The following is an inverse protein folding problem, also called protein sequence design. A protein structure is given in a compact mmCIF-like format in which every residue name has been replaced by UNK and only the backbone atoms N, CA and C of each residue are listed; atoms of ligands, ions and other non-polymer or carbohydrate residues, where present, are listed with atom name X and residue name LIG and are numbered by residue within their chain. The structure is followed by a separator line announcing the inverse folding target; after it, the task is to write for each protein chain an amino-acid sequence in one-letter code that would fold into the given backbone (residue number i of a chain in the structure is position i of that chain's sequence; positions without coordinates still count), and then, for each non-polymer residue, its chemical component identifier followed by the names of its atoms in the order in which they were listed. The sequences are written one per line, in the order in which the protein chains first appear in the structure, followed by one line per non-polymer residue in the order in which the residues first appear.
data_IF_085623504153
#
_entry.id   IF_085623504153
#
_cell.length_a   1.000
_cell.length_b   1.000
_cell.length_c   1.000
_cell.angle_alpha   90.00
_cell.angle_beta   90.00
_cell.angle_gamma   90.00
#
_symmetry.space_group_name_H-M   'P 1'
#
loop_
_entity.id
_entity.type
_entity.pdbx_description
1 polymer ?
#
# COMPACT_ATOMS: atom_id res chain seq x y z
N UNK A 1 -17.57 -20.13 6.89
CA UNK A 1 -15.88 -19.35 6.82
C UNK A 1 -15.96 -18.32 5.93
N UNK A 2 -15.59 -17.00 6.81
CA UNK A 2 -15.69 -16.04 6.05
C UNK A 2 -14.41 -15.36 6.64
N UNK A 3 -13.15 -16.08 5.17
CA UNK A 3 -11.35 -15.94 5.58
C UNK A 3 -11.21 -15.20 4.39
N UNK A 4 -10.40 -14.63 3.85
CA UNK A 4 -9.86 -14.15 2.44
C UNK A 4 -9.61 -15.49 2.07
N UNK A 5 -9.76 -15.85 0.35
CA UNK A 5 -10.13 -16.64 -0.20
C UNK A 5 -8.43 -16.57 -0.65
N UNK A 6 -7.77 -18.07 -1.15
CA UNK A 6 -6.93 -18.54 -1.99
C UNK A 6 -6.98 -17.77 -3.20
N UNK A 7 -5.18 -17.01 -2.97
CA UNK A 7 -5.05 -16.30 -4.15
C UNK A 7 -4.34 -16.65 -5.29
N UNK A 8 -5.05 -17.04 -6.68
CA UNK A 8 -4.32 -17.92 -7.47
C UNK A 8 -3.11 -16.59 -8.11
N UNK A 9 -1.99 -17.01 -8.55
CA UNK A 9 -0.65 -16.57 -8.92
C UNK A 9 -0.96 -15.73 -10.21
N UNK A 10 -0.96 -14.37 -10.33
CA UNK A 10 -0.65 -13.88 -12.36
C UNK A 10 -0.16 -13.36 -12.19
N UNK A 11 0.89 -13.05 -13.13
CA UNK A 11 1.85 -12.36 -13.32
C UNK A 11 1.82 -10.82 -13.50
N UNK A 12 2.62 -10.39 -12.53
CA UNK A 12 3.21 -8.71 -12.03
C UNK A 12 3.20 -7.55 -13.28
N UNK A 13 2.60 -6.74 -13.34
CA UNK A 13 2.82 -5.70 -14.63
C UNK A 13 3.72 -5.63 -14.51
N UNK A 14 4.56 -4.83 -15.94
CA UNK A 14 5.33 -4.69 -16.63
C UNK A 14 5.35 -2.91 -16.76
N UNK A 15 6.54 -2.56 -16.77
CA UNK A 15 6.48 -0.66 -17.98
C UNK A 15 5.46 -0.78 -19.05
N UNK A 16 5.44 -1.99 -19.28
CA UNK A 16 4.83 -2.26 -20.93
C UNK A 16 3.18 -2.08 -20.56
N UNK A 17 2.90 -2.73 -19.70
CA UNK A 17 1.66 -2.72 -19.25
C UNK A 17 0.22 -2.11 -18.61
N UNK A 18 1.65 -1.05 -18.35
CA UNK A 18 0.95 0.46 -17.53
C UNK A 18 0.26 1.27 -18.98
N UNK A 19 -1.27 1.68 -17.83
CA UNK A 19 -2.12 2.75 -18.53
C UNK A 19 -1.45 3.90 -18.78
N UNK A 20 -1.15 4.77 -19.50
CA UNK A 20 -0.83 6.31 -19.62
C UNK A 20 -1.32 7.04 -18.44
N UNK A 21 -0.35 8.00 -17.71
CA UNK A 21 -0.54 8.70 -16.63
C UNK A 21 -1.70 9.91 -17.06
N UNK A 22 -2.99 10.57 -16.30
CA UNK A 22 -3.24 12.08 -16.82
C UNK A 22 -2.85 13.04 -15.95
N UNK A 23 -1.85 12.52 -14.95
CA UNK A 23 -1.01 13.43 -13.66
C UNK A 23 0.14 13.75 -14.15
N UNK A 24 0.91 14.75 -14.84
CA UNK A 24 1.95 14.79 -15.07
C UNK A 24 3.52 14.85 -13.59
N UNK A 25 2.98 14.62 -12.55
CA UNK A 25 3.62 14.70 -11.60
C UNK A 25 4.81 13.74 -11.06
N UNK A 26 5.87 14.36 -10.38
CA UNK A 26 7.55 13.79 -10.36
C UNK A 26 7.22 13.25 -9.39
N UNK A 27 7.80 12.22 -8.93
CA UNK A 27 8.36 11.95 -7.30
C UNK A 27 9.37 12.41 -6.78
N UNK A 28 9.01 12.65 -5.67
CA UNK A 28 10.51 14.11 -5.14
C UNK A 28 10.74 13.31 -3.77
N UNK A 29 11.81 12.43 -3.50
CA UNK A 29 12.26 12.27 -2.38
C UNK A 29 11.64 13.18 -0.64
N UNK A 30 12.35 14.42 -1.41
CA UNK A 30 12.24 15.95 -0.35
C UNK A 30 10.81 16.01 -0.20
N UNK A 31 9.97 15.13 -0.98
CA UNK A 31 8.20 15.39 -0.65
C UNK A 31 7.68 14.60 -0.39
N UNK A 32 7.96 13.07 -0.52
CA UNK A 32 7.48 11.85 0.07
C UNK A 32 7.25 11.09 0.84
N UNK A 33 6.12 10.79 1.02
CA UNK A 33 6.31 9.78 2.02
C UNK A 33 5.80 8.20 1.82
N UNK A 34 6.37 6.85 2.17
CA UNK A 34 6.44 5.82 1.54
C UNK A 34 5.52 5.14 2.47
N UNK A 35 4.28 4.21 2.08
CA UNK A 35 2.90 4.12 2.82
C UNK A 35 3.28 2.65 2.25
N UNK A 36 3.94 1.36 3.18
CA UNK A 36 3.36 0.48 3.46
C UNK A 36 2.16 -0.20 3.39
N UNK A 37 1.12 -0.56 2.76
CA UNK A 37 -0.18 -1.21 3.37
C UNK A 37 -0.48 -2.31 3.37
N UNK A 38 -0.63 -2.52 4.83
CA UNK A 38 -1.01 -3.69 5.28
C UNK A 38 -0.57 -4.80 4.90
N UNK A 39 1.08 -4.92 4.80
CA UNK A 39 1.47 -6.09 4.58
C UNK A 39 2.07 -7.02 5.70
N UNK A 40 0.87 -7.33 6.06
CA UNK A 40 0.46 -8.51 7.48
C UNK A 40 0.43 -9.84 7.27
N UNK A 41 1.14 -10.34 7.97
CA UNK A 41 1.56 -11.90 7.50
C UNK A 41 -0.15 -12.89 7.06
N UNK A 42 -1.44 -11.88 7.65
CA UNK A 42 -2.83 -12.52 7.52
C UNK A 42 -3.04 -11.92 5.74
N UNK A 43 -2.52 -10.89 5.59
CA UNK A 43 -3.36 -10.40 4.43
C UNK A 43 -2.18 -10.99 3.02
N UNK A 44 -0.92 -11.48 3.71
CA UNK A 44 0.03 -11.83 2.94
C UNK A 44 -0.23 -13.77 2.58
N UNK A 45 -1.06 -14.68 3.38
CA UNK A 45 -0.69 -15.86 3.48
C UNK A 45 -1.76 -16.54 2.39
N UNK A 46 -2.68 -15.64 2.24
CA UNK A 46 -3.59 -16.09 0.73
C UNK A 46 -2.78 -16.14 -0.57
N UNK A 47 -2.23 -15.57 -0.47
CA UNK A 47 -1.09 -15.68 -1.98
C UNK A 47 -0.38 -16.75 -2.24
N UNK A 48 -0.44 -17.17 -3.45
CA UNK A 48 0.43 -18.50 -3.73
C UNK A 48 1.61 -17.99 -4.37
N UNK A 49 3.10 -18.84 -4.47
CA UNK A 49 4.20 -18.07 -5.31
C UNK A 49 4.08 -18.61 -6.68
N UNK A 50 4.53 -17.73 -7.92
CA UNK A 50 5.63 -16.49 -7.24
C UNK A 50 4.91 -15.29 -6.69
N UNK A 51 3.83 -14.83 -7.02
CA UNK A 51 3.08 -13.81 -6.89
C UNK A 51 3.42 -13.20 -5.32
N UNK A 52 3.81 -13.61 -4.14
CA UNK A 52 3.54 -13.30 -2.75
C UNK A 52 5.28 -13.02 -2.93
N UNK A 53 6.17 -13.18 -3.14
CA UNK A 53 7.77 -13.41 -3.44
C UNK A 53 7.89 -12.08 -4.17
N UNK A 54 7.26 -12.29 -5.33
CA UNK A 54 7.20 -10.88 -6.11
C UNK A 54 7.06 -9.76 -5.44
N UNK A 55 5.98 -9.39 -4.76
CA UNK A 55 5.48 -8.55 -4.33
C UNK A 55 6.03 -8.18 -3.20
N UNK A 56 6.45 -9.20 -2.41
CA UNK A 56 7.53 -8.78 -1.32
C UNK A 56 8.81 -8.50 -1.32
N UNK A 57 9.17 -8.82 -2.97
CA UNK A 57 10.66 -8.19 -3.23
C UNK A 57 10.76 -6.78 -3.70
N UNK A 58 9.69 -6.20 -4.38
CA UNK A 58 9.39 -5.04 -5.16
C UNK A 58 9.43 -3.91 -3.88
N UNK A 59 8.49 -4.39 -3.28
CA UNK A 59 8.03 -3.45 -1.59
C UNK A 59 9.12 -3.40 -0.68
N UNK A 60 10.01 -3.93 -0.68
CA UNK A 60 11.46 -4.11 -0.02
C UNK A 60 12.26 -3.53 -0.72
N UNK A 61 12.48 -3.69 -2.29
CA UNK A 61 12.82 -1.91 -3.03
C UNK A 61 13.45 -1.30 -2.59
N UNK A 62 11.45 -0.86 -2.45
CA UNK A 62 11.32 0.63 -2.52
C UNK A 62 11.52 0.69 -0.85
N UNK A 63 10.93 0.09 0.13
CA UNK A 63 11.29 -0.01 1.29
C UNK A 63 13.07 0.93 1.61
N UNK A 64 13.82 0.02 1.12
CA UNK A 64 15.31 0.21 1.43
C UNK A 64 15.58 1.87 0.87
N UNK A 65 15.16 1.95 -0.95
CA UNK A 65 15.57 3.04 -1.47
C UNK A 65 15.11 4.49 -0.72
N UNK A 66 13.88 4.01 -0.33
CA UNK A 66 12.96 5.36 0.38
C UNK A 66 14.35 5.57 1.70
N UNK A 67 14.08 4.44 2.57
CA UNK A 67 15.22 4.64 3.78
C UNK A 67 16.71 5.69 3.38
N UNK A 68 17.53 4.62 2.46
CA UNK A 68 18.70 5.92 2.27
C UNK A 68 18.52 6.85 1.89
N UNK A 69 17.17 7.18 1.09
CA UNK A 69 16.73 8.73 0.95
C UNK A 69 16.90 9.45 1.48
N UNK A 70 16.61 9.16 2.83
CA UNK A 70 15.76 9.46 4.00
C UNK A 70 14.06 10.44 4.06
N UNK A 71 13.49 9.30 2.76
CA UNK A 71 12.21 9.16 2.83
C UNK A 71 11.15 8.70 4.31
N UNK A 72 10.68 9.13 5.20
CA UNK A 72 9.58 8.90 5.91
C UNK A 72 9.53 7.43 5.77
N UNK A 73 8.71 6.63 6.85
CA UNK A 73 8.36 5.31 6.26
C UNK A 73 7.05 5.38 6.88
N UNK A 74 5.70 4.84 6.67
CA UNK A 74 4.60 4.35 7.34
C UNK A 74 4.09 3.65 6.84
N UNK A 75 3.27 2.77 8.01
CA UNK A 75 3.07 1.10 7.86
C UNK A 75 1.27 1.32 8.43
N UNK A 76 0.70 0.92 7.55
CA UNK A 76 -0.48 0.21 8.14
C UNK A 76 -0.74 -1.07 8.52
N UNK A 77 -1.43 -1.00 9.75
CA UNK A 77 -1.74 -3.11 10.17
C UNK A 77 -3.16 -2.45 11.30
N UNK A 78 -3.78 -3.70 10.27
CA UNK A 78 -5.06 -4.11 11.45
C UNK A 78 -4.92 -4.34 12.90
N UNK A 79 -5.41 -4.74 13.80
CA UNK A 79 -4.87 -4.48 15.30
C UNK A 79 -5.22 -6.33 15.32
N UNK A 80 -6.14 -6.51 14.71
CA UNK A 80 -6.71 -8.08 15.30
C UNK A 80 -8.08 -8.41 16.39
N UNK A 81 -8.41 -9.12 16.13
CA UNK A 81 -9.77 -9.16 17.49
C UNK A 81 -10.49 -8.20 17.23
N UNK A 82 -11.01 -7.47 16.23
CA UNK A 82 -11.62 -5.88 16.59
C UNK A 82 -13.04 -6.56 17.24
N UNK A 83 -13.64 -5.62 18.11
CA UNK A 83 -15.14 -5.80 18.51
C UNK A 83 -16.31 -5.30 17.47
N UNK A 84 -17.07 -5.66 17.60
CA UNK A 84 -17.92 -6.25 16.68
C UNK A 84 -18.19 -4.35 16.11
N UNK A 85 -18.10 -3.08 17.29
CA UNK A 85 -18.46 -1.58 17.22
C UNK A 85 -17.10 -1.21 16.28
N UNK A 86 -15.44 -2.14 16.74
CA UNK A 86 -14.90 -1.46 15.54
C UNK A 86 -15.03 -2.03 14.65
N UNK A 87 -15.20 -3.21 14.22
CA UNK A 87 -15.71 -3.41 12.73
C UNK A 87 -16.39 -3.15 12.21
N UNK A 88 -17.56 -2.94 12.70
CA UNK A 88 -18.51 -2.07 11.62
C UNK A 88 -19.14 -2.86 10.52
N UNK A 89 -19.12 -2.22 9.28
CA UNK A 89 -19.95 -2.59 8.39
C UNK A 89 -18.86 -3.44 7.39
N UNK A 90 -17.20 -3.33 7.93
CA UNK A 90 -16.34 -4.56 6.94
C UNK A 90 -16.93 -5.92 7.72
N UNK A 91 -18.04 -6.27 8.65
CA UNK A 91 -17.97 -7.20 9.30
C UNK A 91 -19.04 -8.60 8.36
N UNK A 92 -20.20 -7.28 7.41
CA UNK A 92 -21.00 -7.43 6.44
C UNK A 92 -20.57 -8.15 5.19
N UNK A 93 -19.11 -7.36 4.59
CA UNK A 93 -18.25 -7.90 3.48
C UNK A 93 -16.76 -8.85 3.64
N UNK A 94 -16.39 -8.25 5.00
CA UNK A 94 -15.06 -9.56 5.24
C UNK A 94 -15.53 -10.46 6.82
N UNK A 95 -16.49 -10.50 7.24
CA UNK A 95 -16.88 -11.28 8.49
C UNK A 95 -15.79 -10.91 9.68
N UNK A 96 -15.28 -11.39 10.46
CA UNK A 96 -15.32 -11.06 12.06
C UNK A 96 -13.49 -10.91 11.90
N UNK A 97 -12.89 -10.91 10.35
CA UNK A 97 -11.22 -10.50 10.60
C UNK A 97 -10.76 -11.10 10.79
N UNK A 98 -9.42 -10.43 11.33
CA UNK A 98 -8.30 -11.28 11.80
C UNK A 98 -8.18 -11.15 13.45
N UNK A 99 -7.93 -12.42 13.48
CA UNK A 99 -8.00 -13.13 15.15
C UNK A 99 -6.79 -12.50 15.82
N UNK A 100 -7.12 -12.38 17.21
CA UNK A 100 -5.66 -11.87 18.15
C UNK A 100 -4.75 -13.16 17.95
N UNK A 101 -4.21 -13.20 16.65
CA UNK A 101 -3.06 -14.14 16.55
C UNK A 101 -1.61 -13.14 16.47
N UNK A 102 -0.48 -13.10 17.47
CA UNK A 102 0.51 -12.38 17.68
C UNK A 102 1.02 -12.61 16.30
N UNK A 103 1.65 -13.71 15.21
CA UNK A 103 2.32 -14.59 14.33
C UNK A 103 1.03 -13.68 12.85
N UNK A 104 -0.25 -13.54 12.79
CA UNK A 104 -0.77 -12.89 12.13
C UNK A 104 -0.67 -11.20 11.63
N UNK A 105 -0.90 -11.11 12.82
CA UNK A 105 -0.26 -9.09 13.38
C UNK A 105 0.63 -8.80 12.68
N UNK A 106 1.49 -9.50 13.13
CA UNK A 106 3.13 -9.22 12.26
C UNK A 106 3.24 -8.76 10.60
N UNK A 107 3.77 -7.45 10.30
CA UNK A 107 4.62 -7.52 9.20
C UNK A 107 5.61 -8.20 8.78
N UNK A 108 5.26 -8.98 7.69
CA UNK A 108 6.26 -9.83 7.31
C UNK A 108 7.80 -9.39 7.59
N UNK A 109 8.54 -10.48 8.12
CA UNK A 109 10.24 -9.84 8.50
C UNK A 109 10.61 -8.92 7.74
N UNK A 110 10.86 -9.43 6.28
CA UNK A 110 11.57 -8.57 5.28
C UNK A 110 11.29 -7.11 5.48
N UNK A 111 9.97 -6.75 5.74
CA UNK A 111 9.62 -5.25 5.82
C UNK A 111 9.41 -4.49 7.06
N UNK A 112 10.11 -5.78 8.27
CA UNK A 112 10.21 -5.11 9.80
C UNK A 112 9.86 -3.65 9.79
N UNK A 113 9.34 -3.10 10.57
CA UNK A 113 9.14 -1.42 10.65
C UNK A 113 10.25 -0.79 11.59
N UNK A 114 11.24 0.14 11.02
CA UNK A 114 12.03 0.56 11.71
C UNK A 114 11.80 1.29 13.25
N UNK A 115 13.03 2.08 14.22
CA UNK A 115 12.27 2.27 15.10
C UNK A 115 11.44 4.12 14.78
N UNK A 116 12.11 4.59 13.52
CA UNK A 116 11.40 5.90 13.19
C UNK A 116 10.36 5.62 12.47
N UNK A 117 9.58 4.71 12.22
CA UNK A 117 8.76 4.11 11.32
C UNK A 117 7.06 4.75 11.56
N UNK A 118 6.67 4.86 11.09
CA UNK A 118 5.45 5.52 11.59
C UNK A 118 4.24 4.31 11.22
N UNK A 119 3.67 3.96 12.52
CA UNK A 119 2.90 2.69 12.64
C UNK A 119 1.46 3.37 12.85
N UNK A 120 0.72 2.86 11.98
CA UNK A 120 -0.81 3.32 11.92
C UNK A 120 -1.85 2.04 12.03
N UNK A 121 -2.49 2.37 13.07
CA UNK A 121 -3.73 1.45 13.09
C UNK A 121 -4.44 1.75 11.80
N UNK A 122 -5.01 0.36 11.40
CA UNK A 122 -5.91 0.73 10.46
C UNK A 122 -7.17 -0.09 10.88
N UNK A 123 -8.42 0.80 10.31
CA UNK A 123 -9.56 0.59 10.88
C UNK A 123 -10.50 0.19 10.06
N UNK A 124 -10.33 0.47 8.73
CA UNK A 124 -11.06 1.03 7.57
C UNK A 124 -10.19 0.93 6.04
N UNK A 125 -10.60 0.90 4.97
CA UNK A 125 -10.22 0.98 3.85
C UNK A 125 -9.03 2.10 3.53
N UNK A 126 -9.29 3.28 3.24
CA UNK A 126 -8.71 4.38 3.72
C UNK A 126 -7.30 4.26 5.02
N UNK A 127 -6.05 4.64 4.76
CA UNK A 127 -5.15 4.49 5.54
C UNK A 127 -5.67 5.48 6.45
N UNK A 128 -5.90 7.10 5.76
CA UNK A 128 -6.67 8.17 6.79
C UNK A 128 -7.28 7.91 7.42
N UNK A 129 -8.29 7.04 7.64
CA UNK A 129 -9.27 6.99 8.52
C UNK A 129 -9.06 6.76 9.81
N UNK A 130 -9.56 7.10 10.62
CA UNK A 130 -8.91 7.70 11.96
C UNK A 130 -7.35 7.37 12.32
N UNK A 131 -6.91 7.71 11.36
CA UNK A 131 -5.22 7.67 11.58
C UNK A 131 -4.92 9.06 11.99
N UNK A 132 -3.62 9.24 12.10
CA UNK A 132 -2.33 10.93 12.42
C UNK A 132 -1.90 10.60 10.99
N UNK A 133 -2.27 10.16 10.04
CA UNK A 133 -1.16 9.83 8.67
C UNK A 133 -1.13 11.46 7.95
N UNK A 134 -2.68 11.67 8.00
CA UNK A 134 -2.26 13.26 7.62
C UNK A 134 -2.00 14.56 8.37
N UNK A 135 -1.85 14.19 9.31
CA UNK A 135 -1.07 15.43 10.45
C UNK A 135 0.31 15.20 10.52
N UNK A 136 0.68 13.90 10.46
CA UNK A 136 2.28 13.72 10.55
C UNK A 136 2.91 14.07 8.98
N UNK A 137 2.35 13.86 7.71
CA UNK A 137 3.39 14.37 6.60
C UNK A 137 2.25 15.81 6.50
N UNK A 138 1.40 16.47 7.11
CA UNK A 138 1.47 18.01 7.13
C UNK A 138 2.51 18.25 8.28
N UNK A 139 3.02 18.05 9.59
CA UNK A 139 3.61 17.97 10.61
C UNK A 139 4.98 17.82 9.64
N UNK A 140 5.49 16.98 8.86
CA UNK A 140 6.76 16.64 8.13
C UNK A 140 6.71 17.49 6.96
N UNK A 141 5.82 18.11 6.13
CA UNK A 141 6.67 19.14 5.33
C UNK A 141 6.21 18.28 3.98
N UNK A 142 5.66 17.20 4.03
CA UNK A 142 5.48 15.83 2.82
C UNK A 142 3.83 16.47 2.48
N UNK A 143 4.02 16.10 0.85
CA UNK A 143 2.34 16.19 0.10
C UNK A 143 2.78 15.06 -0.77
N UNK A 144 3.64 14.11 -0.87
CA UNK A 144 3.71 13.03 -1.65
C UNK A 144 3.16 11.76 -1.08
N UNK A 145 2.61 10.92 -1.86
CA UNK A 145 2.55 9.63 -0.98
C UNK A 145 2.55 8.09 -1.98
N UNK A 146 3.61 7.79 -2.24
CA UNK A 146 4.13 6.23 -2.68
C UNK A 146 3.71 5.18 -1.64
N UNK A 147 2.80 4.54 -2.46
CA UNK A 147 2.12 3.21 -1.69
C UNK A 147 2.66 2.36 -2.93
N UNK A 148 2.76 1.13 -1.47
CA UNK A 148 2.70 -0.36 -1.68
C UNK A 148 2.43 -1.15 -1.02
N UNK A 149 1.69 -2.48 -1.68
CA UNK A 149 1.03 -3.14 -0.62
C UNK A 149 -0.35 -3.93 -0.76
N UNK A 150 -1.07 -4.24 0.06
CA UNK A 150 -2.78 -5.14 -0.53
C UNK A 150 -3.95 -4.28 0.57
N UNK A 151 -5.22 -4.83 0.14
CA UNK A 151 -5.44 -5.28 -1.51
C UNK A 151 -5.41 -4.27 -2.61
N UNK A 152 -4.98 -3.87 -3.87
CA UNK A 152 -4.89 -2.93 -4.54
C UNK A 152 -6.35 -2.20 -4.84
N UNK A 153 -7.23 -2.93 -5.27
CA UNK A 153 -8.84 -2.44 -5.09
C UNK A 153 -9.01 -1.53 -4.14
N UNK A 154 -8.52 -2.35 -3.21
CA UNK A 154 -9.77 -2.37 -1.87
C UNK A 154 -8.75 -1.01 -0.42
N UNK A 155 -8.17 -1.39 0.05
CA UNK A 155 -7.23 -0.89 0.92
C UNK A 155 -6.51 0.48 -0.24
N UNK A 156 -5.27 0.24 -0.80
CA UNK A 156 -4.61 0.89 -1.37
C UNK A 156 -5.22 1.60 -2.30
N UNK A 157 -6.35 1.13 -3.26
CA UNK A 157 -6.87 2.35 -4.35
C UNK A 157 -8.05 3.66 -3.40
N UNK A 158 -8.66 3.26 -2.14
CA UNK A 158 -8.89 4.03 -1.14
C UNK A 158 -8.79 4.71 -0.77
N UNK A 159 -7.03 4.69 -0.32
CA UNK A 159 -6.17 5.18 0.17
C UNK A 159 -5.77 5.90 -0.74
N UNK A 160 -5.19 5.78 -1.98
CA UNK A 160 -5.34 7.24 -3.14
C UNK A 160 -5.81 8.31 -3.37
N UNK A 161 -7.24 7.83 -3.34
CA UNK A 161 -8.32 8.62 -3.75
C UNK A 161 -8.68 9.59 -2.59
N UNK A 162 -8.17 9.13 -1.08
CA UNK A 162 -8.83 9.95 0.18
C UNK A 162 -7.00 10.93 -0.10
N UNK A 163 -6.07 10.52 -0.43
CA UNK A 163 -4.74 11.25 -0.63
C UNK A 163 -4.86 12.88 -1.58
N UNK A 164 -5.50 11.82 -2.85
CA UNK A 164 -5.75 12.96 -3.86
C UNK A 164 -6.84 14.13 -2.99
N UNK A 165 -7.91 13.23 -2.92
CA UNK A 165 -8.79 14.39 -1.81
C UNK A 165 -8.22 15.14 -0.75
N UNK A 166 -7.09 15.20 -0.40
CA UNK A 166 -6.01 16.11 0.58
C UNK A 166 -5.27 16.54 -0.22
N UNK A 167 -5.21 17.00 -1.60
CA UNK A 167 -4.38 17.40 -2.27
C UNK A 167 -2.87 16.93 -1.93
N UNK A 168 -2.79 15.75 -2.01
CA UNK A 168 -1.65 14.50 -1.99
C UNK A 168 -0.85 13.97 -3.10
N UNK A 169 0.03 14.67 -3.83
CA UNK A 169 0.34 14.00 -5.53
C UNK A 169 0.74 12.31 -5.06
N UNK A 170 -0.39 11.69 -4.97
CA UNK A 170 0.22 10.01 -4.51
C UNK A 170 0.67 9.04 -6.37
N UNK A 171 1.11 8.34 -5.76
CA UNK A 171 2.34 7.37 -7.06
C UNK A 171 2.14 6.36 -6.36
N UNK A 172 1.62 5.31 -7.65
CA UNK A 172 1.38 4.00 -6.83
C UNK A 172 2.19 3.19 -8.12
N UNK A 173 3.13 2.23 -6.90
CA UNK A 173 4.31 0.91 -7.28
C UNK A 173 3.18 -0.15 -8.11
N UNK A 174 2.93 -0.51 -9.53
CA UNK A 174 1.91 -1.08 -9.89
C UNK A 174 2.86 -2.70 -9.75
N UNK A 175 3.83 -2.57 -10.00
CA UNK A 175 4.04 -4.31 -9.45
C UNK A 175 4.68 -4.66 -7.87
N UNK A 176 4.40 -3.47 -7.11
CA UNK A 176 4.22 -3.70 -5.24
C UNK A 176 3.28 -3.34 -5.01
N UNK A 177 2.24 -3.71 -5.94
CA UNK A 177 0.93 -4.13 -4.75
C UNK A 177 0.43 -5.73 -5.45
N UNK A 178 -0.93 -5.58 -4.79
CA UNK A 178 -1.76 -6.81 -5.49
C UNK A 178 -2.62 -7.13 -4.95
N UNK A 179 -3.46 -8.03 -5.89
CA UNK A 179 -5.14 -8.49 -5.14
C UNK A 179 -5.58 -9.47 -5.23
N UNK A 180 -6.90 -9.77 -5.24
CA UNK A 180 -7.82 -11.37 -5.12
C UNK A 180 -7.61 -11.65 -6.66
N UNK A 181 -7.05 -11.00 -7.81
CA UNK A 181 -7.50 -11.31 -9.20
C UNK A 181 -6.52 -10.15 -9.87
N UNK A 182 -5.76 -11.06 -10.96
CA UNK A 182 -5.48 -9.93 -12.40
C UNK A 182 -6.35 -8.77 -12.58
N UNK A 183 -7.86 -9.20 -12.48
CA UNK A 183 -8.40 -8.02 -13.36
C UNK A 183 -8.96 -7.40 -12.26
N UNK A 184 -8.79 -7.35 -10.76
CA UNK A 184 -8.65 -6.36 -9.71
C UNK A 184 -7.72 -5.41 -9.38
N UNK A 185 -6.66 -5.95 -9.61
CA UNK A 185 -5.37 -5.18 -9.71
C UNK A 185 -5.59 -4.28 -10.68
N UNK A 186 -5.71 -4.89 -12.23
CA UNK A 186 -5.18 -4.15 -13.01
C UNK A 186 -6.78 -2.91 -13.12
N UNK A 187 -7.42 -3.00 -12.60
CA UNK A 187 -8.71 -2.10 -12.37
C UNK A 187 -8.47 -1.14 -11.72
N UNK A 188 -7.44 -1.64 -10.63
CA UNK A 188 -7.13 -0.40 -9.06
C UNK A 188 -6.06 0.19 -10.09
N UNK A 189 -5.35 -0.41 -11.02
CA UNK A 189 -3.70 0.17 -11.39
C UNK A 189 -4.52 1.40 -12.19
N UNK A 190 -5.62 0.70 -13.53
CA UNK A 190 -6.01 2.01 -14.74
C UNK A 190 -7.08 3.39 -13.68
N UNK A 191 -7.64 2.98 -12.92
CA UNK A 191 -8.10 3.75 -12.12
C UNK A 191 -7.51 4.96 -11.70
N UNK A 192 -6.48 4.72 -10.69
CA UNK A 192 -5.55 5.14 -10.09
C UNK A 192 -4.75 5.88 -11.38
N UNK A 193 -4.01 5.53 -12.22
CA UNK A 193 -3.57 6.80 -13.61
C UNK A 193 -4.44 7.42 -14.38
N UNK A 194 -5.60 7.63 -14.54
CA UNK A 194 -6.25 8.09 -14.76
C UNK A 194 -7.30 9.25 -13.90
N UNK A 195 -6.89 8.89 -12.94
CA UNK A 195 -8.33 9.79 -11.60
C UNK A 195 -7.30 10.56 -10.23
N UNK A 196 -6.16 9.68 -10.07
CA UNK A 196 -5.91 9.91 -8.65
C UNK A 196 -4.40 9.94 -8.16
N UNK A 197 -3.75 9.10 -9.29
CA UNK A 197 -2.26 8.92 -8.97
C UNK A 197 -1.21 8.79 -10.19
N UNK A 198 -0.22 9.23 -10.27
CA UNK A 198 0.89 8.41 -10.72
C UNK A 198 1.02 7.20 -11.10
N UNK A 199 1.11 6.28 -11.56
CA UNK A 199 1.30 4.82 -11.58
C UNK A 199 2.82 4.53 -12.06
N UNK A 200 3.73 3.77 -11.85
CA UNK A 200 4.84 3.33 -12.22
C UNK A 200 4.94 1.89 -12.11
N UNK A 201 6.01 1.36 -12.13
CA UNK A 201 6.77 0.06 -11.32
C UNK A 201 7.48 0.98 -11.01
N UNK A 202 7.99 -0.25 -9.30
CA UNK A 202 8.82 0.13 -8.31
C UNK A 202 9.91 1.01 -9.24
N UNK A 203 10.76 0.00 -9.55
CA UNK A 203 12.05 -0.07 -10.95
C UNK A 203 12.01 1.66 -10.99
N UNK A 204 10.70 1.68 -11.84
CA UNK A 204 10.21 3.21 -13.02
C UNK A 204 10.15 4.59 -11.45
N UNK A 205 9.48 4.26 -10.46
CA UNK A 205 9.78 5.09 -9.50
C UNK A 205 11.14 5.79 -8.58
N UNK A 206 11.75 4.42 -8.38
CA UNK A 206 13.10 4.33 -7.89
C UNK A 206 14.28 5.25 -8.79
N UNK A 207 14.18 5.37 -10.18
CA UNK A 207 15.13 5.79 -10.87
C UNK A 207 14.32 7.40 -10.95
N UNK A 208 13.42 7.83 -10.66
CA UNK A 208 13.08 8.65 -11.08
C UNK A 208 13.63 9.76 -9.60
N UNK A 209 13.15 9.16 -8.37
CA UNK A 209 13.92 9.69 -7.48
C UNK A 209 14.98 9.77 -7.44
N UNK A 210 15.98 8.98 -7.91
CA UNK A 210 17.54 9.45 -8.04
C UNK A 210 17.86 10.23 -8.87
N UNK A 211 16.77 10.83 -10.00
CA UNK A 211 17.44 12.11 -10.86
C UNK A 211 17.05 13.12 -9.82
N UNK A 212 16.76 13.08 -8.73
CA UNK A 212 16.45 14.24 -7.91
C UNK A 212 17.28 14.43 -5.98
N UNK A 213 17.72 13.47 -6.37
CA UNK A 213 18.39 13.11 -5.08
C UNK A 213 19.58 13.95 -5.33
#
# INVERSE_FOLDING_TARGET
MSGIPAIEPYPMPTAGDLPGNTAPWRVDPGRAVLLVHDMQRYFLRPFAEPLRQELVENCVALHRRCRELGVPVAYTAQPGGMTEEQRGLLKDFWGPGMRVDPVDRQIVDELAPDDDAWLLTKWRYSAFFRSDLLERMRAAGRDQLVVCGVYAHVGVLMTAVEAFTNDIETFLAADAVADFTEEHHRMAVEYAARRCAVVDTAKGLLARMDERS
#
